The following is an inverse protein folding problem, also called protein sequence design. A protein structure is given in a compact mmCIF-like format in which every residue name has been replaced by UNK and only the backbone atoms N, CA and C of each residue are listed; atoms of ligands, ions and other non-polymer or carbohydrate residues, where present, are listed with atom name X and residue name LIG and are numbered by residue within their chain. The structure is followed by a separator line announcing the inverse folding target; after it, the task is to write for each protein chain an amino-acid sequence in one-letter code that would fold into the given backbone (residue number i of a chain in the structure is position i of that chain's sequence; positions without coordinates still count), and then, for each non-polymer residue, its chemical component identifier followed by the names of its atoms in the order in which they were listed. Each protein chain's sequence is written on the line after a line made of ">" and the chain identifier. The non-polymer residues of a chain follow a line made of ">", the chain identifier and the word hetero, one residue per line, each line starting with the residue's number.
data_IF_894900719786
#
_entry.id   IF_894900719786
#
_cell.length_a   1.000
_cell.length_b   1.000
_cell.length_c   1.000
_cell.angle_alpha   90.00
_cell.angle_beta   90.00
_cell.angle_gamma   90.00
#
_symmetry.space_group_name_H-M   'P 1'
#
loop_
_entity.id
_entity.type
_entity.pdbx_description
1 polymer ?
#
# COMPACT_ATOMS: atom_id res chain seq x y z
N UNK A 1 -13.53 -0.98 -2.80
CA UNK A 1 -14.83 0.29 -1.90
C UNK A 1 -15.67 0.01 -1.47
N UNK A 2 -16.97 -0.70 -2.40
CA UNK A 2 -17.98 -0.80 -1.13
C UNK A 2 -18.07 -1.42 -0.04
N UNK A 3 -17.20 -2.73 -0.05
CA UNK A 3 -17.31 -3.42 0.84
C UNK A 3 -16.45 -2.74 2.24
N UNK A 4 -15.53 -1.91 1.98
CA UNK A 4 -14.99 -1.09 3.01
C UNK A 4 -15.71 -0.09 3.39
N UNK A 5 -16.62 0.37 3.00
CA UNK A 5 -17.64 1.91 3.49
C UNK A 5 -18.93 1.05 4.36
N UNK A 6 -18.98 -0.54 3.71
CA UNK A 6 -20.29 -1.14 4.43
C UNK A 6 -19.43 -1.71 6.13
N UNK A 7 -18.44 -2.08 5.42
CA UNK A 7 -17.99 -1.98 6.77
C UNK A 7 -17.61 -1.73 7.72
N UNK A 8 -17.02 -0.04 7.59
CA UNK A 8 -16.87 0.84 8.10
C UNK A 8 -18.10 1.51 8.67
N UNK A 9 -19.57 1.59 7.93
CA UNK A 9 -20.97 1.99 8.75
C UNK A 9 -20.98 0.80 9.66
N UNK A 10 -20.99 -0.55 9.40
CA UNK A 10 -21.39 -1.57 10.36
C UNK A 10 -20.31 -1.05 11.80
N UNK A 11 -18.75 -0.67 11.75
CA UNK A 11 -18.02 -0.32 12.64
C UNK A 11 -18.68 0.05 13.59
N UNK A 12 -18.44 -0.38 15.05
CA UNK A 12 -18.99 0.72 15.91
C UNK A 12 -17.57 1.14 16.60
N UNK A 13 -17.91 2.80 17.40
CA UNK A 13 -16.75 3.51 17.70
C UNK A 13 -17.23 3.27 18.98
N UNK A 14 -15.54 2.71 20.07
CA UNK A 14 -16.29 2.35 21.13
C UNK A 14 -14.79 2.74 21.94
N UNK A 15 -15.04 2.86 23.31
CA UNK A 15 -13.46 3.17 23.79
C UNK A 15 -12.11 1.96 23.76
N UNK A 16 -11.04 2.90 23.72
CA UNK A 16 -9.83 2.18 23.87
C UNK A 16 -9.71 1.57 24.66
N UNK A 17 -9.47 0.24 25.09
CA UNK A 17 -9.08 -0.63 26.19
C UNK A 17 -8.28 -1.85 26.15
N UNK A 18 -7.54 -2.16 26.91
CA UNK A 18 -6.34 -3.43 26.96
C UNK A 18 -5.78 -3.60 25.71
N UNK A 19 -5.06 -4.86 25.39
CA UNK A 19 -4.33 -5.05 24.25
C UNK A 19 -4.62 -5.04 22.54
N UNK A 20 -4.87 -4.16 21.48
CA UNK A 20 -5.35 -4.43 20.46
C UNK A 20 -4.29 -4.37 19.46
N UNK A 21 -4.78 -5.19 18.63
CA UNK A 21 -4.25 -4.86 17.19
C UNK A 21 -4.82 -3.72 16.71
N UNK A 22 -4.28 -3.00 15.70
CA UNK A 22 -5.06 -1.71 15.35
C UNK A 22 -4.05 -1.52 13.64
N UNK A 23 -5.00 -1.95 12.67
CA UNK A 23 -5.06 -1.74 11.49
C UNK A 23 -4.27 -0.25 10.97
N UNK A 24 -3.28 0.03 10.16
CA UNK A 24 -2.67 1.19 9.97
C UNK A 24 -3.64 2.25 9.00
N UNK A 25 -2.84 3.26 8.64
CA UNK A 25 -3.28 4.43 7.88
C UNK A 25 -2.97 4.65 6.67
N UNK A 26 -3.39 4.41 5.28
CA UNK A 26 -3.03 5.33 4.03
C UNK A 26 -3.84 6.27 3.88
N UNK A 27 -3.67 7.25 3.19
CA UNK A 27 -4.76 8.57 2.59
C UNK A 27 -5.71 8.06 2.52
N UNK A 28 -6.30 7.15 1.69
CA UNK A 28 -7.60 6.85 1.15
C UNK A 28 -8.23 6.18 2.49
N UNK A 29 -7.78 5.41 3.12
CA UNK A 29 -8.66 4.96 4.45
C UNK A 29 -8.94 5.86 5.40
N UNK A 30 -7.97 6.84 6.03
CA UNK A 30 -7.84 8.24 6.45
C UNK A 30 -9.48 8.95 5.98
N UNK A 31 -9.14 9.24 4.99
CA UNK A 31 -10.46 10.12 4.26
C UNK A 31 -11.95 9.25 4.15
N UNK A 32 -11.96 8.28 3.56
CA UNK A 32 -12.98 7.37 4.51
C UNK A 32 -13.67 7.45 4.92
N UNK A 33 -12.81 6.60 6.46
CA UNK A 33 -12.96 6.47 7.95
C UNK A 33 -13.83 7.70 8.03
N UNK A 34 -12.78 9.14 8.26
CA UNK A 34 -13.72 10.27 8.41
C UNK A 34 -14.60 10.33 7.72
N UNK A 35 -15.14 10.35 6.45
CA UNK A 35 -16.11 10.43 5.60
C UNK A 35 -17.30 9.47 6.11
N UNK A 36 -17.42 8.65 6.64
CA UNK A 36 -17.72 8.09 7.05
C UNK A 36 -18.55 7.72 8.72
N UNK A 37 -17.71 7.92 9.59
CA UNK A 37 -17.48 7.91 11.09
C UNK A 37 -17.63 9.42 11.54
N UNK A 38 -16.87 10.41 11.20
CA UNK A 38 -16.81 11.77 11.42
C UNK A 38 -15.63 11.80 12.19
N UNK A 39 -15.74 13.12 13.26
CA UNK A 39 -14.47 13.03 14.11
C UNK A 39 -14.92 12.29 15.25
N UNK A 40 -13.56 11.23 15.18
CA UNK A 40 -13.45 10.21 16.17
C UNK A 40 -13.20 11.19 17.91
N UNK A 41 -13.47 11.00 19.61
CA UNK A 41 -13.35 11.55 20.17
C UNK A 41 -11.98 10.65 20.83
N UNK A 42 -11.30 11.97 21.30
CA UNK A 42 -9.87 11.13 22.41
C UNK A 42 -10.72 9.94 23.22
N UNK A 43 -9.43 8.87 22.95
CA UNK A 43 -10.15 7.80 23.53
C UNK A 43 -10.51 6.53 23.11
N UNK A 44 -11.46 6.72 21.80
CA UNK A 44 -12.28 6.13 21.31
C UNK A 44 -11.63 6.03 19.65
N UNK A 45 -12.18 4.30 19.03
CA UNK A 45 -11.45 4.57 18.13
C UNK A 45 -12.71 3.23 17.40
N UNK A 46 -12.54 3.02 15.70
CA UNK A 46 -13.54 2.38 15.13
C UNK A 46 -13.06 1.08 15.38
N UNK A 47 -13.89 0.15 16.07
CA UNK A 47 -14.07 -1.24 15.89
C UNK A 47 -14.25 -2.07 15.28
N UNK A 48 -13.19 -2.65 14.00
CA UNK A 48 -13.50 -2.91 12.48
C UNK A 48 -14.62 -4.07 12.72
N UNK A 49 -15.27 -3.89 12.03
CA UNK A 49 -16.31 -5.46 11.73
C UNK A 49 -15.37 -5.86 10.44
N UNK A 50 -15.03 -7.76 10.26
CA UNK A 50 -14.14 -7.95 9.49
C UNK A 50 -14.47 -7.83 8.35
N UNK A 51 -15.52 -7.01 7.45
CA UNK A 51 -16.07 -6.96 6.09
C UNK A 51 -14.81 -4.97 6.11
N UNK A 52 -15.00 -4.38 6.69
CA UNK A 52 -14.00 -3.11 6.90
C UNK A 52 -12.64 -3.84 6.83
N UNK A 53 -12.03 -5.00 7.60
CA UNK A 53 -10.94 -5.39 7.85
C UNK A 53 -10.48 -5.69 6.10
N UNK A 54 -11.43 -6.57 5.82
CA UNK A 54 -11.42 -7.56 3.93
C UNK A 54 -11.50 -6.08 3.30
N UNK A 55 -11.94 -5.12 3.19
CA UNK A 55 -11.66 -3.99 2.51
C UNK A 55 -10.52 -3.33 2.36
N UNK A 56 -10.03 -2.73 4.08
CA UNK A 56 -9.12 -2.42 3.90
C UNK A 56 -7.97 -3.15 3.35
N UNK A 57 -7.71 -4.46 3.54
CA UNK A 57 -6.72 -5.73 3.30
C UNK A 57 -6.56 -5.34 1.54
N UNK A 58 -7.86 -5.22 0.72
CA UNK A 58 -7.78 -5.05 -0.40
C UNK A 58 -6.74 -3.08 -0.70
N UNK A 59 -7.20 -2.49 -0.41
CA UNK A 59 -6.02 -1.39 -0.28
C UNK A 59 -4.58 -1.48 -0.33
N UNK A 60 -4.73 -2.53 1.00
CA UNK A 60 -2.89 -2.82 1.63
C UNK A 60 -2.51 -2.99 0.11
N UNK A 61 -3.34 -4.64 -0.42
CA UNK A 61 -2.77 -4.85 -1.37
C UNK A 61 -2.59 -4.61 -2.86
N UNK A 62 -3.42 -3.84 -3.02
CA UNK A 62 -3.40 -2.99 -4.37
C UNK A 62 -2.38 -1.99 -4.23
N UNK A 63 -1.70 -1.16 -2.91
CA UNK A 63 -0.26 -0.94 -2.61
C UNK A 63 0.24 -1.23 -2.82
N UNK A 64 0.70 -2.70 -2.42
CA UNK A 64 1.49 -3.64 -2.53
C UNK A 64 1.92 -4.32 -4.24
N UNK A 65 1.08 -4.56 -4.69
CA UNK A 65 0.75 -4.59 -6.04
C UNK A 65 1.14 -3.67 -7.00
N UNK A 66 1.51 -2.39 -7.31
CA UNK A 66 1.57 -1.29 -7.27
C UNK A 66 3.03 -0.49 -6.81
N UNK A 67 3.58 -1.33 -5.77
CA UNK A 67 5.05 -1.18 -5.82
C UNK A 67 5.88 -1.71 -7.03
N UNK A 68 7.10 -0.56 -7.06
CA UNK A 68 7.95 -0.76 -8.42
C UNK A 68 8.56 -2.02 -8.45
N UNK A 69 8.74 -3.45 -7.96
CA UNK A 69 9.34 -4.16 -7.82
C UNK A 69 8.59 -5.49 -9.08
N UNK A 70 10.07 -6.49 -9.47
CA UNK A 70 9.74 -7.31 -11.03
C UNK A 70 8.38 -7.95 -10.66
N UNK A 71 8.17 -8.37 -9.88
CA UNK A 71 7.05 -9.63 -10.46
C UNK A 71 5.68 -8.61 -10.41
N UNK A 72 5.53 -8.08 -9.31
CA UNK A 72 4.48 -6.94 -8.93
C UNK A 72 3.48 -6.32 -10.46
N UNK A 73 2.31 -5.49 -10.80
CA UNK A 73 1.79 -4.90 -11.31
C UNK A 73 2.66 -3.68 -11.99
N UNK A 74 3.33 -2.88 -10.48
CA UNK A 74 3.67 -1.53 -10.44
C UNK A 74 5.57 -1.81 -10.88
N UNK A 75 5.83 -3.10 -10.93
CA UNK A 75 7.03 -3.39 -11.81
C UNK A 75 7.16 -3.38 -13.16
N UNK A 76 5.97 -4.07 -14.04
CA UNK A 76 5.84 -3.92 -15.19
C UNK A 76 5.52 -2.26 -15.97
N UNK A 77 4.57 -1.32 -14.60
CA UNK A 77 4.45 -0.24 -15.28
C UNK A 77 5.75 0.71 -15.34
N UNK A 78 6.67 0.59 -14.18
CA UNK A 78 7.80 0.95 -13.91
C UNK A 78 8.99 1.22 -15.13
N UNK A 79 8.88 -0.58 -15.61
CA UNK A 79 9.87 -0.61 -16.71
C UNK A 79 9.07 -0.29 -17.92
N UNK A 80 8.07 -0.45 -17.89
CA UNK A 80 7.38 0.35 -19.24
C UNK A 80 7.75 1.64 -19.76
N UNK A 81 7.61 2.55 -18.66
CA UNK A 81 8.08 4.09 -18.71
C UNK A 81 9.52 4.04 -18.68
N UNK A 82 10.27 3.73 -17.59
CA UNK A 82 11.76 3.67 -17.21
C UNK A 82 12.81 3.17 -18.34
N UNK A 83 12.18 2.06 -19.07
CA UNK A 83 12.83 0.87 -19.48
C UNK A 83 14.26 0.67 -18.82
N UNK A 84 15.23 0.79 -19.25
CA UNK A 84 16.65 0.86 -18.80
C UNK A 84 16.98 1.04 -17.32
N UNK A 85 16.19 2.41 -17.26
CA UNK A 85 16.44 3.00 -15.78
C UNK A 85 15.46 2.41 -14.61
N UNK A 86 14.39 1.47 -14.89
CA UNK A 86 13.85 0.80 -13.59
C UNK A 86 14.68 0.35 -12.57
N UNK A 87 15.79 -0.35 -13.51
CA UNK A 87 17.07 -0.97 -12.23
C UNK A 87 17.45 -0.13 -11.05
N UNK A 88 17.81 1.55 -11.45
CA UNK A 88 17.80 2.17 -10.41
C UNK A 88 16.76 2.85 -9.60
N UNK A 89 15.46 2.80 -9.91
CA UNK A 89 14.14 2.90 -8.95
C UNK A 89 14.27 1.99 -7.68
N UNK A 90 14.03 0.30 -8.51
CA UNK A 90 14.44 -0.93 -7.90
C UNK A 90 14.77 -0.52 -6.35
N UNK A 91 15.89 -0.28 -6.78
CA UNK A 91 17.72 -0.38 -6.02
C UNK A 91 16.79 1.32 -4.47
N UNK A 92 16.60 1.98 -5.23
CA UNK A 92 15.80 3.15 -4.66
C UNK A 92 15.03 2.99 -3.89
N UNK A 93 14.07 2.01 -4.26
CA UNK A 93 12.62 1.77 -3.48
C UNK A 93 12.85 0.20 -2.33
N UNK A 94 13.53 0.03 -2.56
CA UNK A 94 14.30 -1.56 -1.65
C UNK A 94 15.20 -0.22 -0.84
N UNK A 95 15.66 0.75 -1.03
CA UNK A 95 15.91 1.78 0.55
C UNK A 95 15.24 2.44 0.94
N UNK A 96 14.17 2.28 -0.05
CA UNK A 96 12.49 3.05 1.39
C UNK A 96 12.03 2.01 1.85
N UNK A 97 11.60 0.64 1.58
CA UNK A 97 11.29 -0.32 2.43
C UNK A 97 12.04 -0.93 3.38
N UNK A 98 13.45 -0.47 3.39
CA UNK A 98 14.05 -0.67 4.61
C UNK A 98 14.00 0.73 5.47
N UNK A 99 14.02 1.45 4.96
CA UNK A 99 13.96 2.70 5.88
C UNK A 99 12.53 2.54 6.61
N UNK A 100 11.66 2.39 5.72
CA UNK A 100 10.26 2.28 6.01
C UNK A 100 10.12 1.26 7.63
N UNK A 101 11.03 0.28 7.36
CA UNK A 101 11.19 -0.94 8.47
C UNK A 101 11.88 -0.63 9.53
N UNK A 102 12.82 0.59 9.61
CA UNK A 102 13.90 1.18 10.46
C UNK A 102 12.82 2.29 11.25
N UNK A 103 11.90 2.96 10.53
CA UNK A 103 11.55 4.12 10.90
C UNK A 103 10.26 3.81 11.96
N UNK A 104 9.37 2.93 11.15
CA UNK A 104 8.31 2.42 11.88
C UNK A 104 8.30 0.98 13.14
N UNK A 105 9.13 0.56 12.95
CA UNK A 105 9.61 -0.22 13.68
C UNK A 105 9.30 -1.77 13.28
N UNK A 106 8.56 -2.02 12.16
CA UNK A 106 7.94 -2.93 11.26
C UNK A 106 8.25 -3.51 10.73
N UNK A 107 9.28 -5.11 10.65
CA UNK A 107 9.76 -5.83 9.91
C UNK A 107 9.34 -6.27 8.86
N UNK A 108 8.22 -6.31 8.57
CA UNK A 108 7.13 -6.65 7.20
C UNK A 108 7.78 -6.18 5.83
N UNK A 109 8.24 -4.81 5.91
CA UNK A 109 8.59 -4.19 4.59
C UNK A 109 10.24 -5.12 4.50
N UNK A 110 11.08 -5.66 5.39
CA UNK A 110 12.31 -6.65 5.26
C UNK A 110 11.93 -7.84 4.85
N UNK A 111 10.55 -8.40 4.92
CA UNK A 111 9.51 -9.88 4.02
C UNK A 111 9.77 -9.34 2.56
N UNK A 112 8.99 -8.52 1.82
CA UNK A 112 9.26 -7.70 1.11
C UNK A 112 10.56 -6.95 0.21
N UNK A 113 11.13 -6.86 0.61
CA UNK A 113 12.56 -6.51 0.47
C UNK A 113 13.41 -7.87 0.13
N UNK A 114 12.81 -9.11 0.80
CA UNK A 114 13.84 -10.49 0.90
C UNK A 114 13.00 -11.30 -0.51
N UNK A 115 11.95 -10.84 -0.20
CA UNK A 115 11.00 -11.80 -1.79
C UNK A 115 11.93 -11.05 -2.69
N UNK A 116 11.78 -9.61 -2.92
CA UNK A 116 11.81 -8.71 -3.97
C UNK A 116 13.32 -9.50 -4.73
N UNK A 117 14.39 -9.82 -3.68
CA UNK A 117 15.76 -10.19 -3.73
C UNK A 117 15.89 -11.65 -4.27
N UNK A 118 15.06 -12.86 -3.74
CA UNK A 118 15.13 -13.70 -4.07
C UNK A 118 13.96 -14.14 -4.63
N UNK A 119 13.06 -13.65 -5.68
CA UNK A 119 12.33 -13.48 -7.08
C UNK A 119 13.11 -12.65 -8.14
N UNK A 120 14.09 -11.89 -7.95
CA UNK A 120 14.95 -11.46 -8.84
C UNK A 120 14.48 -9.70 -8.98
N UNK A 121 15.66 -9.25 -9.00
CA UNK A 121 15.38 -7.76 -9.38
C UNK A 121 15.46 -7.02 -10.93
N UNK A 122 16.17 -8.21 -11.84
CA UNK A 122 15.95 -7.95 -13.22
C UNK A 122 14.29 -8.13 -13.86
N UNK A 123 13.60 -7.34 -14.47
CA UNK A 123 12.43 -7.31 -15.28
C UNK A 123 12.87 -8.03 -16.56
N UNK A 124 12.59 -8.87 -17.11
CA UNK A 124 12.42 -9.66 -18.24
C UNK A 124 11.74 -8.38 -19.27
N UNK A 125 12.75 -8.25 -20.60
CA UNK A 125 12.18 -7.06 -21.45
C UNK A 125 11.08 -7.49 -22.38
N UNK A 126 9.88 -6.53 -22.41
CA UNK A 126 9.12 -6.87 -23.60
C UNK A 126 9.41 -7.20 -24.44
N UNK A 127 8.44 -8.33 -25.24
CA UNK A 127 8.80 -8.50 -26.52
C UNK A 127 8.89 -7.54 -27.46
N UNK A 128 8.14 -6.08 -27.05
CA UNK A 128 8.41 -5.13 -27.96
C UNK A 128 9.44 -3.79 -26.85
N UNK A 129 10.33 -3.61 -27.33
CA UNK A 129 11.36 -2.57 -25.67
C UNK A 129 11.69 -1.37 -26.85
N UNK A 130 11.26 -1.13 -28.16
CA UNK A 130 11.55 0.28 -29.13
C UNK A 130 10.46 0.31 -29.04
N UNK A 131 9.33 0.44 -29.13
CA UNK A 131 7.88 1.01 -29.68
C UNK A 131 7.88 2.32 -28.23
N UNK A 132 7.82 3.04 -28.38
CA UNK A 132 7.66 4.13 -26.92
C UNK A 132 5.90 4.23 -26.45
N UNK A 133 5.45 4.36 -25.25
CA UNK A 133 4.20 4.65 -24.63
C UNK A 133 3.67 5.36 -25.79
N UNK A 134 2.34 5.02 -25.82
CA UNK A 134 1.16 6.31 -26.14
C UNK A 134 1.18 7.17 -24.65
N UNK A 135 0.11 8.03 -25.51
CA UNK A 135 -0.34 9.15 -24.22
C UNK A 135 -1.17 8.10 -22.99
N UNK A 136 -1.92 7.32 -23.50
CA UNK A 136 -2.99 6.62 -22.51
C UNK A 136 -2.44 6.40 -21.66
N UNK A 137 -1.51 5.31 -21.84
CA UNK A 137 -0.36 3.99 -20.93
C UNK A 137 0.47 4.94 -19.94
N UNK A 138 1.02 6.03 -20.78
CA UNK A 138 1.27 7.20 -19.86
C UNK A 138 0.58 7.76 -18.76
N UNK A 139 -0.12 8.01 -19.20
CA UNK A 139 -1.31 8.42 -18.06
C UNK A 139 -1.78 7.46 -17.26
N UNK A 140 -2.18 5.87 -17.30
CA UNK A 140 -2.34 5.24 -16.72
C UNK A 140 -0.90 4.57 -15.46
N UNK A 141 0.42 5.17 -15.90
CA UNK A 141 1.04 5.00 -15.03
C UNK A 141 1.27 6.07 -14.02
N UNK A 142 0.93 7.23 -14.47
CA UNK A 142 1.09 8.55 -13.49
C UNK A 142 0.12 8.04 -12.38
N UNK A 143 -1.01 7.28 -12.52
CA UNK A 143 -2.73 6.87 -11.92
C UNK A 143 -2.13 6.33 -10.97
N UNK A 144 -1.66 4.66 -11.43
CA UNK A 144 -0.92 3.89 -10.88
C UNK A 144 -0.10 4.21 -9.61
N UNK A 145 1.03 5.40 -10.23
CA UNK A 145 2.01 5.87 -9.16
C UNK A 145 1.19 6.84 -8.06
N UNK A 146 0.56 7.43 -8.37
CA UNK A 146 -0.76 8.36 -7.35
C UNK A 146 -1.74 7.75 -6.92
N UNK A 147 -2.00 6.26 -7.24
CA UNK A 147 -2.52 5.53 -5.86
C UNK A 147 -1.81 4.36 -5.47
N UNK A 148 -0.49 3.89 -5.43
CA UNK A 148 0.22 3.68 -4.94
C UNK A 148 0.46 4.47 -3.33
N UNK A 149 0.83 5.87 -3.99
CA UNK A 149 0.99 6.91 -2.49
C UNK A 149 -0.09 7.14 -2.20
N UNK A 150 -1.27 7.21 -2.31
CA UNK A 150 -2.61 7.21 -1.83
C UNK A 150 -3.16 6.24 -0.54
N UNK A 151 -2.70 4.77 -1.01
CA UNK A 151 -3.12 3.75 -0.81
C UNK A 151 -2.02 2.99 -0.19
N UNK A 152 -0.76 3.36 0.25
CA UNK A 152 0.58 2.61 1.04
C UNK A 152 0.28 2.74 1.93
N UNK A 153 0.25 2.27 2.97
CA UNK A 153 0.18 2.25 4.43
C UNK A 153 1.27 1.63 5.16
N UNK A 154 2.30 3.09 5.68
CA UNK A 154 3.48 2.56 6.65
C UNK A 154 3.65 1.81 7.22
N UNK A 155 2.43 1.72 8.03
CA UNK A 155 2.80 0.80 9.57
C UNK A 155 1.14 0.04 9.36
N UNK A 156 1.37 -1.23 8.60
CA UNK A 156 0.38 -1.83 8.29
C UNK A 156 -0.68 -2.29 9.38
N UNK A 157 0.02 -3.37 10.56
CA UNK A 157 -0.61 -3.42 11.47
C UNK A 157 0.36 -2.78 12.81
N UNK A 158 -0.06 -2.32 14.25
CA UNK A 158 0.40 -1.70 15.49
C UNK A 158 -0.26 -2.61 16.78
N UNK A 159 0.94 -3.36 17.42
CA UNK A 159 0.14 -3.54 18.80
C UNK A 159 0.07 -2.19 19.57
N UNK A 160 -0.77 -2.23 20.24
CA UNK A 160 -0.82 -0.93 21.41
C UNK A 160 -1.61 -1.57 22.53
N UNK A 161 -1.21 -0.75 23.77
CA UNK A 161 -1.84 -1.05 25.21
C UNK A 161 -2.33 0.38 25.49
N UNK A 162 -3.82 0.05 25.34
CA UNK A 162 -4.76 0.97 26.24
C UNK A 162 -5.48 1.00 27.73
#
# INVERSE_FOLDING_TARGET
>A
MPVLVIGLVLSPVKPLSGVAVQEGNSLAYLVLKWAVKGPIPEGFDVMLHPAALAGWLGFFVTALNLMPLSQLDGGHIAYAVLGRGYRKIVWVFLGVLVLLSVVTHWLGWLVWVALAVALGLRHPPPLDDVTPLDAPRRILAVVALGLLVVLITPLPFAVYEF
#
